data_IF_854620466032
#
_entry.id   IF_854620466032
#
_cell.length_a   1.000
_cell.length_b   1.000
_cell.length_c   1.000
_cell.angle_alpha   90.00
_cell.angle_beta   90.00
_cell.angle_gamma   90.00
#
_symmetry.space_group_name_H-M   'P 1'
#
loop_
_entity.id
_entity.type
_entity.pdbx_description
1 polymer ?
#
# COMPACT_ATOMS: atom_id res chain seq x y z
N UNK A 1 26.28 22.32 11.49
CA UNK A 1 26.00 22.28 9.97
C UNK A 1 24.57 21.45 9.84
N UNK A 2 23.40 22.48 9.58
CA UNK A 2 22.18 22.37 9.27
C UNK A 2 22.44 21.76 8.13
N UNK A 3 21.97 20.64 7.94
CA UNK A 3 21.49 20.01 5.95
C UNK A 3 19.98 20.40 6.28
N UNK A 4 19.51 21.40 5.96
CA UNK A 4 18.39 21.06 5.10
C UNK A 4 18.08 20.53 4.13
N UNK A 5 17.11 19.93 3.65
CA UNK A 5 17.11 18.61 2.59
C UNK A 5 16.53 19.80 2.00
N UNK A 6 17.15 20.06 0.25
CA UNK A 6 16.73 20.79 -0.99
C UNK A 6 15.63 21.14 -0.78
N UNK A 7 15.31 21.96 -0.95
CA UNK A 7 13.52 22.10 -1.38
C UNK A 7 12.66 21.21 -1.96
N UNK A 8 13.34 21.31 -3.67
CA UNK A 8 13.14 20.57 -4.47
C UNK A 8 12.60 18.98 -4.26
N UNK A 9 13.56 18.43 -3.42
CA UNK A 9 13.27 17.01 -2.90
C UNK A 9 11.81 16.79 -1.80
N UNK A 10 11.12 17.45 -1.10
CA UNK A 10 10.50 17.67 -0.23
C UNK A 10 9.18 17.88 -1.11
N UNK A 11 9.32 18.56 -2.00
CA UNK A 11 8.39 19.23 -2.91
C UNK A 11 8.20 17.62 -4.08
N UNK A 12 9.11 16.99 -4.59
CA UNK A 12 8.97 15.87 -5.45
C UNK A 12 8.54 14.71 -4.35
N UNK A 13 8.78 14.45 -3.68
CA UNK A 13 8.02 13.88 -2.35
C UNK A 13 6.68 13.23 -2.26
N UNK A 14 6.64 14.74 -2.06
CA UNK A 14 4.65 14.93 -2.03
C UNK A 14 3.67 14.85 -3.43
N UNK A 15 4.45 15.10 -4.17
CA UNK A 15 3.77 15.07 -5.60
C UNK A 15 3.83 13.55 -5.66
N UNK A 16 5.08 12.64 -5.74
CA UNK A 16 5.01 11.02 -5.39
C UNK A 16 4.03 10.58 -4.53
N UNK A 17 3.93 11.27 -3.17
CA UNK A 17 2.94 10.66 -2.49
C UNK A 17 1.45 11.35 -2.92
N UNK A 18 1.03 11.96 -3.72
CA UNK A 18 -0.47 12.87 -4.10
C UNK A 18 -0.75 12.38 -5.35
N UNK A 19 0.26 11.66 -6.41
CA UNK A 19 -0.02 11.37 -7.77
C UNK A 19 0.54 9.81 -7.75
N UNK A 20 1.82 9.57 -7.42
CA UNK A 20 1.76 8.19 -7.97
C UNK A 20 1.37 7.40 -7.12
N UNK A 21 1.00 7.45 -4.99
CA UNK A 21 0.92 6.31 -4.32
C UNK A 21 -0.72 5.92 -4.75
N UNK A 22 -1.27 6.77 -5.29
CA UNK A 22 -2.61 6.48 -5.59
C UNK A 22 -2.95 5.56 -6.81
N UNK A 23 -2.07 5.64 -8.36
CA UNK A 23 -1.41 4.89 -9.23
C UNK A 23 -1.10 3.10 -8.72
N UNK A 24 0.00 3.51 -7.75
CA UNK A 24 0.48 2.28 -7.40
C UNK A 24 -1.14 1.41 -6.57
N UNK A 25 -1.73 2.23 -6.01
CA UNK A 25 -2.81 1.39 -5.12
C UNK A 25 -3.56 1.03 -6.31
N UNK A 26 -4.15 1.90 -7.28
CA UNK A 26 -4.87 1.17 -8.27
C UNK A 26 -4.14 0.43 -8.97
N UNK A 27 -3.39 -0.08 -9.05
CA UNK A 27 -1.84 -1.25 -9.91
C UNK A 27 -2.65 -2.35 -8.86
N UNK A 28 -2.08 -2.21 -7.81
CA UNK A 28 -2.32 -3.36 -6.95
C UNK A 28 -3.45 -4.10 -6.95
N UNK A 29 -5.05 -3.20 -7.07
CA UNK A 29 -6.11 -3.79 -7.25
C UNK A 29 -6.38 -4.41 -8.57
N UNK A 30 -5.77 -3.46 -9.88
CA UNK A 30 -5.74 -4.13 -10.89
C UNK A 30 -5.00 -5.69 -10.82
N UNK A 31 -4.10 -5.99 -10.32
CA UNK A 31 -3.15 -7.06 -9.82
C UNK A 31 -4.34 -8.43 -9.25
N UNK A 32 -5.30 -7.73 -8.38
CA UNK A 32 -5.82 -8.27 -7.60
C UNK A 32 -7.02 -9.44 -8.35
N UNK A 33 -7.53 -7.84 -9.34
CA UNK A 33 -8.74 -8.62 -10.10
C UNK A 33 -8.36 -9.92 -11.70
N UNK A 34 -7.34 -9.70 -11.73
CA UNK A 34 -6.61 -10.50 -12.89
C UNK A 34 -5.90 -12.02 -11.52
N UNK A 35 -6.44 -12.52 -10.48
CA UNK A 35 -5.87 -13.50 -9.58
C UNK A 35 -7.08 -14.14 -8.94
N UNK A 36 -7.71 -14.90 -9.67
CA UNK A 36 -8.83 -15.87 -9.38
C UNK A 36 -8.64 -16.32 -7.91
N UNK A 37 -6.93 -17.16 -7.82
CA UNK A 37 -6.79 -17.63 -6.70
C UNK A 37 -6.60 -16.94 -5.51
N UNK A 38 -5.90 -15.56 -5.68
CA UNK A 38 -5.98 -14.68 -4.59
C UNK A 38 -7.41 -14.22 -3.85
N UNK A 39 -8.04 -14.08 -5.12
CA UNK A 39 -9.52 -13.50 -4.37
C UNK A 39 -10.05 -14.41 -3.38
N UNK A 40 -9.72 -16.06 -4.04
CA UNK A 40 -10.15 -17.10 -3.22
C UNK A 40 -10.09 -17.22 -1.89
N UNK A 41 -8.62 -16.81 -1.83
CA UNK A 41 -8.11 -16.36 -0.61
C UNK A 41 -8.42 -15.31 0.35
N UNK A 42 -8.72 -14.27 -0.04
CA UNK A 42 -9.51 -13.32 0.47
C UNK A 42 -11.24 -13.79 1.05
N UNK A 43 -11.87 -14.32 0.21
CA UNK A 43 -13.27 -15.19 0.22
C UNK A 43 -12.82 -16.16 1.79
N UNK A 44 -11.82 -16.95 1.67
CA UNK A 44 -11.46 -17.93 2.96
C UNK A 44 -10.97 -17.37 3.99
N UNK A 45 -10.36 -16.00 3.69
CA UNK A 45 -9.20 -15.73 4.95
C UNK A 45 -10.12 -14.39 5.68
N UNK A 46 -11.53 -14.06 4.89
CA UNK A 46 -12.30 -13.33 5.51
C UNK A 46 -13.60 -13.59 5.58
N UNK A 47 -13.67 -14.87 5.97
CA UNK A 47 -15.29 -15.44 6.11
C UNK A 47 -16.34 -14.58 5.69
N UNK A 48 -16.23 -14.30 4.37
CA UNK A 48 -17.26 -13.32 3.54
C UNK A 48 -17.40 -14.01 2.57
N UNK A 49 -18.95 -13.56 1.74
CA UNK A 49 -19.21 -13.91 0.68
C UNK A 49 -19.26 -12.92 -0.23
N UNK A 50 -19.06 -11.24 0.15
CA UNK A 50 -19.29 -10.38 -0.83
C UNK A 50 -17.90 -9.56 0.00
N UNK A 51 -16.60 -9.34 -0.33
CA UNK A 51 -15.66 -8.67 -0.75
C UNK A 51 -15.77 -7.47 -0.87
N UNK A 52 -15.39 -5.62 0.05
CA UNK A 52 -15.45 -5.06 -1.08
C UNK A 52 -13.70 -5.03 -1.61
N UNK A 53 -14.17 -5.38 -2.70
CA UNK A 53 -12.52 -5.27 -3.83
C UNK A 53 -12.14 -4.20 -4.25
N UNK A 54 -12.48 -2.88 -4.00
CA UNK A 54 -11.75 -1.41 -3.76
C UNK A 54 -10.89 -1.07 -2.67
N UNK A 55 -11.44 -1.93 -1.91
CA UNK A 55 -10.34 -1.87 -0.48
C UNK A 55 -9.12 -3.09 -0.34
N UNK A 56 -8.93 -3.95 -1.58
CA UNK A 56 -8.45 -5.04 -1.70
C UNK A 56 -7.20 -4.53 -2.63
N UNK A 57 -6.04 -5.75 -2.56
CA UNK A 57 -5.28 -5.37 -3.70
C UNK A 57 -4.48 -6.62 -3.37
N UNK A 58 -3.25 -7.16 -4.61
CA UNK A 58 -2.79 -7.80 -4.59
C UNK A 58 -0.80 -7.34 -5.07
N UNK A 59 -0.37 -7.75 -4.26
CA UNK A 59 1.22 -7.49 -4.83
C UNK A 59 1.86 -8.49 -5.53
N UNK A 60 2.00 -8.73 -6.79
CA UNK A 60 2.46 -9.59 -7.71
C UNK A 60 3.65 -9.67 -7.77
N UNK A 61 4.61 -8.99 -7.50
CA UNK A 61 5.77 -8.86 -7.75
C UNK A 61 6.37 -8.05 -8.89
N UNK A 62 5.19 -7.64 -9.67
CA UNK A 62 5.52 -6.89 -11.00
C UNK A 62 5.19 -5.24 -10.87
N UNK A 63 5.35 -4.79 -9.50
CA UNK A 63 5.32 -3.38 -9.51
C UNK A 63 6.87 -2.34 -10.39
N UNK A 64 7.70 -2.85 -9.91
CA UNK A 64 8.89 -2.60 -10.48
C UNK A 64 9.30 -2.34 -12.05
N UNK A 65 8.80 -3.91 -12.56
CA UNK A 65 8.68 -3.13 -13.85
C UNK A 65 7.65 -2.43 -14.68
N UNK A 66 7.24 -1.83 -14.10
CA UNK A 66 6.35 -0.35 -14.14
C UNK A 66 6.41 1.03 -13.71
N UNK A 67 7.73 0.99 -13.01
CA UNK A 67 8.51 1.70 -12.63
C UNK A 67 9.77 2.48 -13.37
N UNK A 68 9.73 3.32 -13.73
CA UNK A 68 11.17 4.44 -14.71
C UNK A 68 12.44 3.30 -14.40
N UNK A 69 13.62 3.20 -15.10
CA UNK A 69 14.47 2.58 -14.99
C UNK A 69 15.25 3.35 -13.62
N UNK A 70 16.16 2.45 -13.12
CA UNK A 70 17.31 2.98 -11.86
C UNK A 70 18.15 3.92 -12.99
N UNK A 71 18.55 3.14 -13.96
CA UNK A 71 19.48 3.89 -14.51
C UNK A 71 19.39 5.69 -14.83
N UNK A 72 18.02 6.09 -15.00
CA UNK A 72 17.45 7.43 -15.72
C UNK A 72 17.28 8.29 -14.23
N UNK A 73 17.83 10.05 -14.00
CA UNK A 73 17.56 10.52 -13.31
C UNK A 73 16.49 10.44 -12.64
N UNK A 74 15.57 10.62 -13.31
CA UNK A 74 14.24 10.66 -12.93
C UNK A 74 13.36 9.40 -12.26
N UNK A 75 14.20 8.28 -12.67
CA UNK A 75 13.98 7.04 -12.08
C UNK A 75 14.54 6.60 -10.43
N UNK A 76 15.60 7.01 -10.69
CA UNK A 76 16.27 7.31 -9.21
C UNK A 76 15.82 7.92 -8.20
N UNK A 77 15.03 9.29 -9.03
CA UNK A 77 14.47 10.00 -7.70
C UNK A 77 12.88 9.26 -6.88
N UNK A 78 12.17 9.03 -8.04
CA UNK A 78 11.22 8.32 -8.32
C UNK A 78 11.06 6.94 -7.10
N UNK A 79 12.20 6.02 -7.33
CA UNK A 79 12.59 5.00 -6.27
C UNK A 79 13.02 5.44 -5.23
N UNK A 80 13.83 6.49 -4.96
CA UNK A 80 14.09 7.00 -3.56
C UNK A 80 13.02 7.57 -2.92
N UNK A 81 12.41 8.50 -3.56
CA UNK A 81 10.96 8.98 -2.84
C UNK A 81 9.98 7.43 -2.67
N UNK A 82 9.82 6.57 -3.15
CA UNK A 82 9.07 5.06 -2.98
C UNK A 82 9.57 4.31 -1.71
N UNK A 83 10.99 4.49 -1.54
CA UNK A 83 11.85 3.47 -0.74
C UNK A 83 12.02 4.78 0.62
N UNK A 84 11.38 6.11 0.78
CA UNK A 84 10.97 7.05 1.86
C UNK A 84 9.90 6.44 2.28
N UNK A 85 8.97 6.31 1.39
CA UNK A 85 7.12 6.19 1.90
C UNK A 85 7.11 4.58 2.28
N UNK A 86 7.95 3.47 2.01
CA UNK A 86 8.37 1.93 2.37
C UNK A 86 7.87 1.09 1.28
N UNK A 87 7.16 2.01 0.26
CA UNK A 87 6.80 0.67 -0.83
C UNK A 87 7.66 -0.06 -1.51
N UNK A 88 9.01 0.22 -1.67
CA UNK A 88 10.29 0.36 -1.83
C UNK A 88 11.46 -0.54 -0.88
N UNK A 89 11.98 -1.64 -0.48
CA UNK A 89 13.11 -2.00 0.57
C UNK A 89 14.07 -1.02 -0.11
N UNK A 90 15.35 -0.58 0.95
CA UNK A 90 16.54 0.22 0.60
C UNK A 90 17.16 -0.49 -0.67
N UNK A 91 16.82 -2.40 -0.99
CA UNK A 91 17.58 -2.74 -2.12
C UNK A 91 16.80 -2.66 -3.20
N UNK A 92 15.71 -2.14 -3.14
CA UNK A 92 15.43 -1.65 -4.44
C UNK A 92 14.11 -2.83 -4.94
N UNK A 93 13.66 -3.64 -3.91
CA UNK A 93 12.27 -4.78 -4.63
C UNK A 93 11.12 -4.39 -3.61
N UNK A 94 10.37 -4.62 -4.27
CA UNK A 94 8.90 -4.32 -3.68
C UNK A 94 9.29 -4.64 -2.21
N UNK A 95 8.22 -4.02 -1.35
CA UNK A 95 8.33 -4.38 0.32
C UNK A 95 7.20 -5.35 0.41
N UNK A 96 5.98 -5.51 -0.59
CA UNK A 96 4.97 -5.93 -0.30
C UNK A 96 5.09 -7.10 -1.63
N UNK A 97 5.84 -7.61 -1.93
CA UNK A 97 5.99 -8.31 -2.67
C UNK A 97 5.20 -9.75 -2.38
N UNK A 98 4.69 -10.45 -2.95
CA UNK A 98 4.09 -11.92 -2.78
C UNK A 98 2.52 -11.49 -1.59
N UNK A 99 2.12 -10.99 -1.08
CA UNK A 99 1.22 -10.29 -0.02
C UNK A 99 -0.46 -10.24 -0.54
N UNK A 100 -0.83 -10.09 0.07
CA UNK A 100 -2.82 -10.02 0.22
C UNK A 100 -3.09 -8.59 0.60
N UNK A 101 -3.17 -7.43 -0.20
CA UNK A 101 -3.49 -6.08 0.73
C UNK A 101 -4.51 -5.76 1.01
N UNK A 102 -4.66 -4.84 2.31
CA UNK A 102 -6.15 -4.36 2.31
C UNK A 102 -5.41 -3.03 2.55
N UNK A 103 -5.65 -2.04 1.72
CA UNK A 103 -5.65 -0.63 1.37
C UNK A 103 -6.69 0.33 1.91
N UNK A 104 -6.33 1.41 2.81
CA UNK A 104 -7.26 1.93 4.00
C UNK A 104 -7.18 3.31 2.90
N UNK A 105 -8.32 3.62 2.66
CA UNK A 105 -8.67 4.78 2.03
C UNK A 105 -9.35 5.62 3.01
N UNK A 106 -9.12 7.06 2.81
CA UNK A 106 -10.14 8.06 3.13
C UNK A 106 -10.45 8.94 2.30
N UNK A 107 -11.53 8.70 1.47
CA UNK A 107 -11.78 9.45 0.40
C UNK A 107 -10.70 9.15 -0.75
N UNK A 108 -10.03 10.10 -1.60
CA UNK A 108 -9.61 9.55 -2.78
C UNK A 108 -8.03 8.97 -2.43
N UNK A 109 -8.28 9.58 -0.97
CA UNK A 109 -6.08 9.77 -0.30
C UNK A 109 -6.03 8.09 0.38
N UNK A 110 -4.86 7.63 0.04
CA UNK A 110 -4.40 6.16 0.62
C UNK A 110 -3.74 7.02 1.48
N UNK A 111 -4.11 6.16 3.07
CA UNK A 111 -3.21 6.83 4.15
C UNK A 111 -2.75 5.52 4.63
N UNK A 112 -3.27 4.20 4.49
CA UNK A 112 -2.10 3.19 4.80
C UNK A 112 -2.57 1.25 3.70
N UNK A 113 -1.19 0.64 4.44
CA UNK A 113 -1.48 -0.58 3.48
C UNK A 113 -0.88 -1.11 4.41
N UNK A 114 -2.06 -2.53 4.83
CA UNK A 114 -1.95 -3.43 5.29
C UNK A 114 -1.42 -4.44 4.17
N UNK A 115 -0.60 -5.50 4.65
CA UNK A 115 0.29 -6.42 3.70
C UNK A 115 0.37 -7.67 4.55
N UNK A 116 -0.50 -8.75 3.94
CA UNK A 116 -0.18 -10.10 4.49
C UNK A 116 0.31 -10.86 3.40
N UNK A 117 1.40 -11.51 3.83
CA UNK A 117 1.94 -12.88 2.82
C UNK A 117 1.42 -13.93 2.58
N UNK A 118 0.97 -14.10 1.29
CA UNK A 118 0.60 -15.37 0.76
C UNK A 118 1.66 -16.67 0.52
N UNK A 119 1.53 -17.43 1.30
CA UNK A 119 2.62 -18.47 1.39
C UNK A 119 3.48 -18.75 2.52
N UNK A 120 4.85 -19.08 2.04
CA UNK A 120 5.91 -19.27 2.79
C UNK A 120 6.68 -18.13 3.51
N UNK A 121 6.67 -17.25 4.46
CA UNK A 121 7.90 -16.54 4.41
C UNK A 121 9.04 -17.18 5.50
N UNK A 122 10.44 -16.47 4.14
CA UNK A 122 11.53 -16.83 4.56
C UNK A 122 11.67 -16.14 6.50
N UNK A 123 12.77 -16.57 6.95
CA UNK A 123 12.68 -16.31 8.79
C UNK A 123 13.16 -14.75 8.52
N UNK A 124 13.53 -14.09 7.36
CA UNK A 124 13.58 -12.73 7.23
C UNK A 124 12.62 -11.83 7.11
N UNK A 125 11.91 -11.97 7.13
CA UNK A 125 10.59 -11.51 6.51
C UNK A 125 9.29 -11.11 7.37
N UNK A 126 8.84 -10.81 7.65
CA UNK A 126 7.53 -10.24 8.19
C UNK A 126 6.51 -10.99 7.30
N UNK A 127 5.59 -11.70 8.06
CA UNK A 127 4.18 -11.94 7.34
C UNK A 127 3.26 -11.25 7.35
N UNK A 128 3.30 -10.25 8.42
CA UNK A 128 2.32 -8.89 8.38
C UNK A 128 3.31 -7.80 8.14
N UNK A 129 2.77 -6.54 7.34
CA UNK A 129 3.66 -5.55 7.09
C UNK A 129 2.72 -4.54 7.18
N UNK A 130 2.97 -3.21 8.02
CA UNK A 130 2.00 -2.33 7.68
C UNK A 130 2.80 -1.01 7.52
N UNK A 131 2.42 -0.51 6.72
CA UNK A 131 2.68 0.90 5.82
C UNK A 131 1.85 2.29 6.11
N UNK A 132 2.20 2.94 6.95
CA UNK A 132 1.31 4.14 7.30
C UNK A 132 1.96 5.06 6.43
N UNK A 133 1.33 6.07 5.97
CA UNK A 133 1.41 7.55 4.71
C UNK A 133 1.21 8.83 5.44
N UNK A 134 -0.20 8.70 6.49
CA UNK A 134 -0.43 9.65 7.09
C UNK A 134 -0.62 9.85 8.16
N UNK A 135 -0.09 10.79 9.25
CA UNK A 135 -0.17 10.97 10.44
C UNK A 135 -1.41 10.47 11.22
N UNK A 136 -2.71 10.51 11.12
CA UNK A 136 -3.42 10.34 11.63
C UNK A 136 -3.95 8.89 11.52
N UNK A 137 -3.49 7.78 10.93
CA UNK A 137 -2.94 6.33 11.13
C UNK A 137 -1.66 5.96 11.92
N UNK A 138 -0.81 6.54 12.25
CA UNK A 138 0.30 6.49 12.77
C UNK A 138 -0.11 6.35 14.24
N UNK A 139 -1.31 6.93 14.46
CA UNK A 139 -2.15 6.99 15.64
C UNK A 139 -2.25 5.19 16.29
N UNK A 140 -2.83 4.96 14.92
CA UNK A 140 -3.14 3.69 15.29
C UNK A 140 -2.10 2.54 15.30
N UNK A 141 -2.58 1.21 16.32
CA UNK A 141 -1.91 0.10 16.49
C UNK A 141 -1.78 -0.59 15.19
N UNK A 142 -0.89 -1.50 14.23
CA UNK A 142 -0.94 -2.10 13.02
C UNK A 142 -1.98 -3.34 13.30
N UNK A 143 -2.78 -3.49 12.65
CA UNK A 143 -3.72 -4.53 13.05
C UNK A 143 -3.62 -5.83 12.93
N UNK A 144 -3.85 -6.41 13.85
CA UNK A 144 -3.24 -7.94 14.60
C UNK A 144 -3.13 -9.20 13.32
N UNK A 145 -4.14 -8.54 12.25
CA UNK A 145 -4.22 -9.68 11.32
C UNK A 145 -5.08 -8.86 10.18
N UNK A 146 -5.36 -9.40 9.30
CA UNK A 146 -6.07 -8.88 7.46
C UNK A 146 -7.36 -8.97 8.00
N UNK A 147 -8.03 -9.67 8.60
CA UNK A 147 -9.61 -9.68 9.28
C UNK A 147 -10.00 -7.71 9.88
N UNK A 148 -8.80 -7.90 10.95
CA UNK A 148 -9.17 -6.89 11.87
C UNK A 148 -8.50 -5.03 10.55
N UNK A 149 -7.79 -5.55 10.19
CA UNK A 149 -7.21 -4.49 8.63
C UNK A 149 -8.59 -4.11 7.82
N UNK A 150 -9.10 -5.27 7.38
CA UNK A 150 -10.42 -5.48 6.82
C UNK A 150 -11.78 -4.21 7.24
N UNK A 151 -11.53 -5.08 8.12
CA UNK A 151 -12.75 -4.28 9.16
C UNK A 151 -12.49 -2.66 9.00
N UNK A 152 -11.06 -2.19 9.42
CA UNK A 152 -10.50 -0.93 9.71
C UNK A 152 -10.97 -0.10 8.67
N UNK A 153 -10.98 -0.97 7.41
CA UNK A 153 -10.74 0.02 6.36
C UNK A 153 -12.29 0.19 5.73
N UNK A 154 -13.11 -0.80 6.26
CA UNK A 154 -14.91 -0.56 5.89
C UNK A 154 -14.83 0.44 6.70
N UNK A 155 -14.70 0.37 8.01
CA UNK A 155 -15.12 1.55 8.73
C UNK A 155 -14.89 3.24 8.52
N UNK A 156 -13.20 2.99 8.39
CA UNK A 156 -12.68 4.13 7.70
C UNK A 156 -13.73 4.92 5.96
N UNK A 157 -13.94 4.07 5.56
CA UNK A 157 -14.86 4.28 4.26
C UNK A 157 -16.18 4.86 4.66
N UNK A 158 -17.04 4.21 5.81
CA UNK A 158 -18.55 4.37 5.69
C UNK A 158 -18.53 5.82 6.49
N UNK A 159 -17.37 5.94 7.47
CA UNK A 159 -17.41 7.54 7.97
C UNK A 159 -16.99 8.49 7.33
N UNK A 160 -15.86 7.91 6.33
CA UNK A 160 -16.14 9.27 5.42
C UNK A 160 -17.29 9.48 4.50
N UNK A 161 -17.69 8.33 4.06
CA UNK A 161 -19.28 8.58 3.25
C UNK A 161 -19.89 9.02 4.13
N UNK A 162 -20.38 8.99 5.74
CA UNK A 162 -21.16 9.71 6.22
C UNK A 162 -20.69 11.15 6.78
N UNK A 163 -19.49 11.52 6.86
CA UNK A 163 -19.18 13.10 6.91
C UNK A 163 -19.12 13.88 5.79
N UNK A 164 -19.46 13.39 4.97
CA UNK A 164 -19.58 14.21 3.39
C UNK A 164 -21.29 14.29 2.79
N UNK A 165 -21.78 12.82 3.16
CA UNK A 165 -23.18 13.32 2.84
C UNK A 165 -24.38 14.19 3.91
N UNK A 166 -23.53 14.39 5.40
CA UNK A 166 -24.39 15.18 6.12
C UNK A 166 -24.37 16.22 6.09
#
# INVERSE_FOLDING_TARGET
MNKSKPSNVAQFDQNVFEQTLPQISHYYRQSLLSSSETIQWFNERLETKKLCLPLLGYANRTLGNKLLSPRSKEGQLLRGALKRLGILKPSGHERLSGSALVLLHCGSALHAIYGERIGRCSGHCSRQQWLVFQSELEIYKPPSDLKTAYLMAITLQSKYEEANHA
#
